data_IF_995038081564
#
_entry.id   IF_995038081564
#
_cell.length_a   1.000
_cell.length_b   1.000
_cell.length_c   1.000
_cell.angle_alpha   90.00
_cell.angle_beta   90.00
_cell.angle_gamma   90.00
#
_symmetry.space_group_name_H-M   'P 1'
#
loop_
_entity.id
_entity.type
_entity.pdbx_description
1 polymer ?
#
# COMPACT_ATOMS: atom_id res chain seq x y z
N UNK A 1 22.77 -15.21 34.59
CA UNK A 1 21.80 -16.23 34.12
C UNK A 1 22.53 -17.70 33.83
N UNK A 2 23.35 -16.97 32.42
CA UNK A 2 24.27 -18.20 31.72
C UNK A 2 25.27 -18.87 32.23
N UNK A 3 26.30 -17.60 33.35
CA UNK A 3 27.30 -17.68 33.97
C UNK A 3 27.13 -19.01 35.10
N UNK A 4 25.96 -19.21 35.44
CA UNK A 4 25.33 -19.84 36.93
C UNK A 4 25.24 -21.37 36.43
N UNK A 5 24.52 -21.66 35.21
CA UNK A 5 24.22 -22.69 34.46
C UNK A 5 25.59 -23.42 34.38
N UNK A 6 26.16 -22.33 33.46
CA UNK A 6 27.77 -23.06 33.02
C UNK A 6 28.89 -23.91 33.70
N UNK A 7 28.78 -23.13 35.37
CA UNK A 7 29.56 -23.68 36.66
C UNK A 7 28.98 -24.75 36.99
N UNK A 8 27.63 -24.91 36.72
CA UNK A 8 26.99 -26.15 37.54
C UNK A 8 27.10 -27.31 36.61
N UNK A 9 27.18 -27.27 35.51
CA UNK A 9 27.31 -28.17 34.52
C UNK A 9 28.88 -28.90 34.22
N UNK A 10 29.43 -28.34 34.47
CA UNK A 10 31.48 -28.32 34.73
C UNK A 10 31.36 -29.32 35.86
N UNK A 11 30.57 -28.82 37.21
CA UNK A 11 30.82 -29.85 38.07
C UNK A 11 30.26 -31.21 37.82
N UNK A 12 29.01 -31.27 37.32
CA UNK A 12 28.65 -32.53 36.86
C UNK A 12 28.88 -33.23 36.56
N UNK A 13 29.38 -32.62 35.18
CA UNK A 13 30.64 -33.82 34.31
C UNK A 13 31.56 -34.70 34.64
N UNK A 14 32.23 -33.57 35.66
CA UNK A 14 33.58 -34.26 36.53
C UNK A 14 32.97 -35.17 37.48
N UNK A 15 32.21 -35.08 38.24
CA UNK A 15 31.27 -36.14 39.02
C UNK A 15 31.57 -37.59 38.61
N UNK A 16 30.37 -37.52 37.26
CA UNK A 16 29.97 -38.39 36.35
C UNK A 16 31.15 -39.26 35.80
N UNK A 17 32.63 -38.57 34.82
CA UNK A 17 33.58 -39.21 34.72
C UNK A 17 34.22 -39.74 35.71
N UNK A 18 34.34 -39.04 37.01
CA UNK A 18 35.10 -40.35 37.69
C UNK A 18 34.32 -41.56 38.67
N UNK A 19 33.22 -41.58 38.34
CA UNK A 19 32.70 -42.75 38.93
C UNK A 19 32.44 -44.05 37.88
N UNK A 20 32.19 -43.31 36.37
CA UNK A 20 32.27 -44.56 35.38
C UNK A 20 33.34 -44.76 34.65
N UNK A 21 34.67 -45.46 34.62
CA UNK A 21 35.77 -45.59 34.14
C UNK A 21 35.11 -45.63 32.68
N UNK A 22 36.72 -45.38 32.20
CA UNK A 22 37.50 -44.70 30.45
C UNK A 22 36.24 -45.36 29.38
N UNK A 23 36.24 -46.45 29.57
CA UNK A 23 35.02 -46.99 28.40
C UNK A 23 33.89 -46.32 27.73
N UNK A 24 33.36 -45.85 28.49
CA UNK A 24 31.63 -45.48 28.49
C UNK A 24 32.02 -43.15 28.20
N UNK A 25 33.24 -42.99 28.12
CA UNK A 25 33.15 -41.70 27.67
C UNK A 25 32.77 -40.83 26.42
N UNK A 26 32.98 -41.58 25.02
CA UNK A 26 32.57 -41.28 23.89
C UNK A 26 31.42 -41.04 24.10
N UNK A 27 29.94 -42.21 24.28
CA UNK A 27 29.03 -41.97 24.38
C UNK A 27 28.88 -41.05 25.14
N UNK A 28 28.93 -40.69 26.33
CA UNK A 28 28.60 -39.87 27.00
C UNK A 28 28.84 -38.13 26.76
N UNK A 29 30.15 -38.02 25.92
CA UNK A 29 30.22 -36.71 25.75
C UNK A 29 29.30 -36.86 24.13
N UNK A 30 29.22 -37.63 22.65
CA UNK A 30 28.45 -37.21 22.36
C UNK A 30 26.99 -36.49 22.84
N UNK A 31 26.15 -37.64 24.08
CA UNK A 31 25.10 -37.04 24.51
C UNK A 31 24.91 -35.77 24.96
N UNK A 32 26.23 -35.38 25.56
CA UNK A 32 26.27 -34.10 25.93
C UNK A 32 26.30 -32.99 24.80
N UNK A 33 27.32 -33.16 23.46
CA UNK A 33 27.19 -32.63 22.33
C UNK A 33 26.12 -32.58 21.70
N UNK A 34 25.05 -33.51 21.48
CA UNK A 34 23.43 -33.41 21.02
C UNK A 34 23.00 -32.46 21.95
N UNK A 35 22.66 -32.76 23.07
CA UNK A 35 21.85 -31.53 24.20
C UNK A 35 22.64 -30.44 23.77
N UNK A 36 24.29 -29.88 23.94
CA UNK A 36 24.54 -28.81 23.26
C UNK A 36 23.54 -27.85 22.28
N UNK A 37 23.54 -28.87 20.97
CA UNK A 37 23.18 -28.48 20.07
C UNK A 37 21.85 -28.19 20.23
N UNK A 38 21.23 -29.20 20.46
CA UNK A 38 19.42 -28.72 20.87
C UNK A 38 19.11 -27.38 21.65
N UNK A 39 19.86 -27.06 22.88
CA UNK A 39 19.51 -25.86 23.73
C UNK A 39 19.90 -24.55 22.91
N UNK A 40 20.98 -24.94 21.66
CA UNK A 40 21.25 -23.54 21.11
C UNK A 40 20.69 -23.34 20.27
N UNK A 41 20.07 -24.35 19.47
CA UNK A 41 19.02 -24.40 18.06
C UNK A 41 17.63 -23.44 18.74
N UNK A 42 16.78 -24.61 20.32
CA UNK A 42 15.85 -23.78 20.61
C UNK A 42 15.98 -22.46 21.29
N UNK A 43 17.05 -21.97 21.71
CA UNK A 43 17.71 -20.69 21.71
C UNK A 43 17.45 -19.50 21.27
N UNK A 44 17.88 -19.97 19.48
CA UNK A 44 18.17 -18.92 18.66
C UNK A 44 16.56 -18.99 18.17
N UNK A 45 15.79 -20.16 18.08
CA UNK A 45 14.12 -20.11 17.55
C UNK A 45 13.32 -19.33 18.45
N UNK A 46 13.29 -19.15 19.76
CA UNK A 46 12.59 -18.98 20.73
C UNK A 46 13.44 -17.66 20.64
N UNK A 47 14.27 -16.78 20.30
CA UNK A 47 14.34 -15.19 20.93
C UNK A 47 14.15 -14.90 19.39
N UNK A 48 14.14 -15.80 18.28
CA UNK A 48 13.59 -15.17 16.80
C UNK A 48 11.71 -14.58 16.73
N UNK A 49 11.66 -15.57 17.95
CA UNK A 49 9.89 -15.53 17.83
C UNK A 49 9.87 -14.25 18.56
N UNK A 50 10.52 -14.35 19.61
CA UNK A 50 10.19 -12.89 20.95
C UNK A 50 10.55 -11.74 19.90
N UNK A 51 11.60 -11.69 18.83
CA UNK A 51 11.96 -10.59 18.51
C UNK A 51 10.83 -9.91 17.46
N UNK A 52 9.96 -11.18 17.06
CA UNK A 52 9.14 -11.26 15.99
C UNK A 52 7.77 -10.59 16.18
N UNK A 53 7.51 -10.37 18.03
CA UNK A 53 6.27 -10.05 18.91
C UNK A 53 6.95 -8.73 19.06
N UNK A 54 8.17 -8.47 19.65
CA UNK A 54 8.74 -6.93 19.43
C UNK A 54 8.53 -6.21 18.75
N UNK A 55 8.84 -6.68 17.46
CA UNK A 55 8.13 -5.70 16.32
C UNK A 55 7.32 -5.34 16.15
N UNK A 56 6.05 -6.49 16.12
CA UNK A 56 4.78 -6.44 16.37
C UNK A 56 3.93 -5.26 17.21
N UNK A 57 4.56 -5.39 18.14
CA UNK A 57 3.96 -4.71 19.78
C UNK A 57 4.78 -3.05 19.09
N UNK A 58 6.11 -2.91 18.64
CA UNK A 58 6.32 -1.53 18.12
C UNK A 58 5.32 -0.62 17.64
N UNK A 59 5.10 -1.59 16.29
CA UNK A 59 4.63 -1.39 15.34
C UNK A 59 2.50 -0.70 15.41
N UNK A 60 2.05 -1.41 16.27
CA UNK A 60 1.28 -1.46 16.71
C UNK A 60 0.97 -0.50 17.82
N UNK A 61 2.14 -0.20 18.35
CA UNK A 61 2.00 1.25 19.75
C UNK A 61 2.66 2.29 18.65
N UNK A 62 3.27 2.44 17.54
CA UNK A 62 3.31 3.59 16.35
C UNK A 62 1.70 3.96 16.06
N UNK A 63 1.26 3.13 15.63
CA UNK A 63 -0.28 3.06 15.16
C UNK A 63 -1.41 3.57 15.76
N UNK A 64 -1.25 3.29 16.93
CA UNK A 64 -1.60 3.75 18.21
C UNK A 64 -1.65 5.12 18.59
N UNK A 65 -0.27 5.95 18.42
CA UNK A 65 -0.01 6.98 18.57
C UNK A 65 -0.25 8.19 17.57
N UNK A 66 0.45 7.57 16.35
CA UNK A 66 -1.14 8.28 15.45
C UNK A 66 -2.13 8.89 15.23
N UNK A 67 -3.15 7.56 15.43
CA UNK A 67 -4.55 7.58 15.86
C UNK A 67 -4.73 8.76 16.81
N UNK A 68 -4.14 8.66 18.23
CA UNK A 68 -4.48 9.88 19.23
C UNK A 68 -4.32 11.13 18.52
N UNK A 69 -3.40 11.48 17.22
CA UNK A 69 -2.68 12.89 17.03
C UNK A 69 -4.14 13.13 15.92
N UNK A 70 -4.92 12.36 15.57
CA UNK A 70 -6.17 12.48 14.50
C UNK A 70 -6.99 13.27 15.14
N UNK A 71 -7.39 13.68 16.29
CA UNK A 71 -8.51 14.40 16.47
C UNK A 71 -8.16 15.93 17.07
N UNK A 72 -7.28 16.62 16.72
CA UNK A 72 -7.55 17.82 17.88
C UNK A 72 -6.85 19.27 16.43
N UNK A 73 -6.46 19.04 15.58
CA UNK A 73 -5.70 19.96 14.59
C UNK A 73 -6.31 20.01 12.95
N UNK A 74 -7.69 20.60 13.49
CA UNK A 74 -8.74 21.16 12.64
C UNK A 74 -9.11 22.81 12.75
N UNK A 75 -7.63 23.04 11.21
CA UNK A 75 -7.58 23.97 11.60
C UNK A 75 -8.41 24.72 11.05
N UNK A 76 -9.15 25.67 11.42
CA UNK A 76 -10.63 26.60 10.94
C UNK A 76 -9.82 27.12 10.04
N UNK A 77 -10.08 27.29 8.80
CA UNK A 77 -10.21 28.25 8.25
C UNK A 77 -12.11 28.89 8.31
N UNK A 78 -11.53 30.52 8.70
CA UNK A 78 -12.88 31.42 8.42
C UNK A 78 -13.09 31.40 7.53
N UNK A 79 -14.81 31.73 7.55
CA UNK A 79 -15.88 32.14 6.34
C UNK A 79 -16.20 31.17 5.48
N UNK A 80 -16.86 30.46 5.57
CA UNK A 80 -18.22 31.07 5.30
C UNK A 80 -19.49 30.60 5.47
N UNK A 81 -20.87 30.78 5.98
CA UNK A 81 -21.87 30.61 6.43
C UNK A 81 -22.67 29.64 5.43
N UNK A 82 -22.17 28.25 5.70
CA UNK A 82 -23.63 27.06 5.10
C UNK A 82 -23.60 26.15 5.98
N UNK A 83 -24.52 26.36 6.88
CA UNK A 83 -24.88 25.02 7.56
C UNK A 83 -25.26 23.83 6.65
N UNK A 84 -24.32 22.80 6.09
CA UNK A 84 -23.97 21.97 5.96
C UNK A 84 -24.35 20.36 6.23
N UNK A 85 -25.91 21.19 6.67
CA UNK A 85 -26.39 19.61 6.95
C UNK A 85 -25.59 17.92 7.26
N UNK A 86 -24.88 17.22 8.10
CA UNK A 86 -24.23 16.21 8.23
C UNK A 86 -24.79 14.94 7.96
N UNK A 87 -25.87 15.07 7.24
CA UNK A 87 -27.07 14.14 7.06
C UNK A 87 -26.79 13.44 5.67
N UNK A 88 -25.95 13.57 5.00
CA UNK A 88 -25.80 13.14 3.44
C UNK A 88 -24.48 13.24 3.17
N UNK A 89 -23.56 12.62 4.10
CA UNK A 89 -22.47 12.24 3.90
C UNK A 89 -22.18 10.72 4.45
N UNK A 90 -22.65 9.27 3.68
CA UNK A 90 -22.47 7.92 4.13
C UNK A 90 -20.32 8.34 3.31
N UNK A 91 -19.82 8.17 4.60
CA UNK A 91 -18.65 7.99 4.02
C UNK A 91 -18.33 6.63 4.66
N UNK A 92 -17.84 6.15 3.34
CA UNK A 92 -17.49 4.92 3.86
C UNK A 92 -16.25 4.95 2.81
N UNK A 93 -15.35 4.38 4.24
CA UNK A 93 -13.91 4.90 4.81
C UNK A 93 -13.20 3.19 3.92
N UNK A 94 -12.32 3.19 2.80
CA UNK A 94 -11.52 1.62 2.53
C UNK A 94 -11.19 1.57 3.20
N UNK A 95 -11.19 0.82 4.72
CA UNK A 95 -10.95 -0.37 5.08
C UNK A 95 -11.08 -1.33 4.98
N UNK A 96 -10.58 -2.45 4.14
CA UNK A 96 -10.29 -3.95 4.17
C UNK A 96 -9.35 -4.63 4.00
N UNK A 97 -7.77 -4.68 4.64
CA UNK A 97 -7.10 -5.57 4.45
C UNK A 97 -6.93 -6.84 4.99
N UNK A 98 -8.21 -7.99 4.53
CA UNK A 98 -7.95 -9.38 4.37
C UNK A 98 -8.39 -9.61 3.08
N UNK A 99 -8.03 -10.47 2.42
CA UNK A 99 -8.60 -11.22 1.39
C UNK A 99 -8.08 -10.74 0.15
N UNK A 100 -7.75 -11.38 -0.73
CA UNK A 100 -6.69 -10.27 -1.99
C UNK A 100 -7.80 -10.13 -3.14
N UNK A 101 -7.67 -9.13 -4.09
CA UNK A 101 -8.45 -8.04 -4.67
C UNK A 101 -9.16 -8.38 -5.67
N UNK A 102 -9.95 -9.44 -5.61
CA UNK A 102 -11.05 -10.00 -6.53
C UNK A 102 -12.66 -9.43 -6.29
N UNK A 103 -12.60 -8.19 -5.78
CA UNK A 103 -14.15 -7.07 -5.81
C UNK A 103 -14.49 -7.62 -7.29
N UNK A 104 -15.04 -7.84 -7.73
CA UNK A 104 -16.40 -7.64 -8.85
C UNK A 104 -17.25 -7.17 -8.15
N UNK A 105 -17.10 -5.46 -8.39
CA UNK A 105 -17.54 -4.34 -7.81
C UNK A 105 -18.88 -4.50 -7.92
N UNK A 106 -19.68 -5.17 -7.41
CA UNK A 106 -21.41 -4.54 -7.52
C UNK A 106 -21.47 -3.67 -7.86
N UNK A 107 -21.55 -2.79 -8.76
CA UNK A 107 -21.49 -1.38 -9.19
C UNK A 107 -23.08 -0.71 -8.60
N UNK A 108 -23.11 0.61 -7.71
CA UNK A 108 -24.56 0.99 -7.46
C UNK A 108 -25.44 1.49 -8.79
N UNK A 109 -26.64 1.65 -8.49
CA UNK A 109 -27.47 1.63 -9.98
C UNK A 109 -27.07 3.20 -11.03
N UNK A 110 -26.60 3.87 -10.00
CA UNK A 110 -25.70 4.75 -10.70
C UNK A 110 -24.96 4.28 -11.54
N UNK A 111 -24.75 3.62 -12.61
CA UNK A 111 -23.54 3.33 -13.01
C UNK A 111 -22.46 4.35 -13.45
N UNK A 112 -22.90 6.07 -13.64
CA UNK A 112 -22.11 6.91 -14.49
C UNK A 112 -21.07 7.59 -13.08
N UNK A 113 -21.19 7.22 -12.08
CA UNK A 113 -20.58 7.99 -10.72
C UNK A 113 -20.16 6.69 -10.22
N UNK A 114 -19.50 5.76 -10.88
CA UNK A 114 -19.53 4.42 -10.45
C UNK A 114 -18.12 4.56 -11.14
N UNK A 115 -18.39 4.74 -12.58
CA UNK A 115 -16.99 4.70 -13.45
C UNK A 115 -16.17 6.06 -13.93
N UNK A 116 -17.16 7.19 -12.93
CA UNK A 116 -16.14 8.52 -12.88
C UNK A 116 -15.35 8.46 -11.60
N UNK A 117 -16.38 7.75 -11.02
CA UNK A 117 -15.12 7.48 -9.36
C UNK A 117 -13.41 6.52 -10.23
N UNK A 118 -13.48 5.63 -10.66
CA UNK A 118 -12.51 4.22 -11.17
C UNK A 118 -12.05 5.38 -12.18
N UNK A 119 -12.16 5.91 -13.19
CA UNK A 119 -11.53 6.84 -14.35
C UNK A 119 -10.78 7.93 -13.37
N UNK A 120 -11.30 8.59 -12.95
CA UNK A 120 -10.78 9.70 -12.06
C UNK A 120 -9.56 9.11 -11.53
N UNK A 121 -9.47 8.13 -10.59
CA UNK A 121 -8.10 6.82 -10.32
C UNK A 121 -7.39 6.44 -11.22
N UNK A 122 -7.89 6.38 -12.42
CA UNK A 122 -7.17 5.61 -13.60
C UNK A 122 -6.14 6.98 -13.80
N UNK A 123 -7.03 8.27 -13.93
CA UNK A 123 -6.09 9.57 -14.15
C UNK A 123 -5.18 10.31 -13.03
N UNK A 124 -5.90 10.19 -12.29
CA UNK A 124 -4.42 10.70 -10.66
C UNK A 124 -3.44 9.44 -10.77
N UNK A 125 -3.62 8.72 -11.35
CA UNK A 125 -1.97 7.82 -11.44
C UNK A 125 -1.53 7.78 -13.12
N UNK A 126 -1.90 7.25 -13.71
CA UNK A 126 -1.40 7.26 -15.28
C UNK A 126 -1.71 8.72 -16.15
N UNK A 127 -2.43 10.04 -15.66
CA UNK A 127 -3.18 11.09 -16.48
C UNK A 127 -2.06 11.84 -16.56
N UNK A 128 -1.97 12.54 -17.47
CA UNK A 128 -1.26 13.68 -18.20
C UNK A 128 -2.03 15.17 -18.62
N UNK A 129 -2.23 15.79 -18.19
CA UNK A 129 -2.67 17.56 -18.26
C UNK A 129 -1.37 18.16 -19.03
N UNK A 130 -1.66 18.49 -20.82
CA UNK A 130 -0.72 19.32 -21.06
C UNK A 130 -1.40 20.51 -21.47
N UNK A 131 -0.63 21.50 -20.45
CA UNK A 131 -0.76 22.63 -20.14
C UNK A 131 0.36 23.35 -21.18
N UNK A 132 -0.15 24.62 -22.16
CA UNK A 132 0.79 25.43 -22.75
C UNK A 132 0.45 26.93 -22.53
N UNK A 133 1.16 27.43 -22.72
CA UNK A 133 0.81 29.40 -22.73
C UNK A 133 0.09 28.96 -24.02
N UNK A 134 -0.75 30.42 -23.98
CA UNK A 134 -1.20 30.86 -25.31
C UNK A 134 -0.09 31.61 -25.91
N UNK A 135 -0.49 31.54 -27.61
CA UNK A 135 0.82 32.38 -28.16
C UNK A 135 0.09 34.07 -28.32
N UNK A 136 -1.09 33.95 -27.49
CA UNK A 136 -1.62 35.35 -27.38
C UNK A 136 -1.79 35.94 -26.71
N UNK A 137 -0.78 35.04 -25.24
CA UNK A 137 -1.09 36.27 -23.88
C UNK A 137 -0.54 34.93 -23.05
N UNK A 138 -0.26 35.69 -22.19
CA UNK A 138 0.32 35.09 -20.53
C UNK A 138 -0.75 34.28 -20.24
N UNK A 139 -1.93 33.45 -20.40
CA UNK A 139 -2.59 32.62 -20.33
C UNK A 139 -2.19 31.33 -20.38
N UNK A 140 -2.23 29.95 -19.18
CA UNK A 140 -2.38 29.03 -19.58
C UNK A 140 -3.27 28.19 -19.98
N UNK A 141 -3.19 27.60 -20.84
CA UNK A 141 -4.40 27.13 -22.05
C UNK A 141 -4.32 25.53 -21.45
N UNK A 142 -5.29 24.44 -21.55
CA UNK A 142 -5.31 22.96 -21.61
C UNK A 142 -5.62 22.66 -22.96
N UNK A 143 -4.04 21.89 -23.64
CA UNK A 143 -3.98 21.31 -24.48
C UNK A 143 -4.36 19.77 -25.00
N UNK A 144 -4.58 19.50 -23.97
CA UNK A 144 -4.87 17.60 -24.01
C UNK A 144 -4.62 17.22 -22.76
N UNK A 145 -5.83 16.00 -22.95
CA UNK A 145 -5.84 15.25 -21.95
C UNK A 145 -5.01 13.92 -22.26
N UNK A 146 -4.12 12.97 -21.31
CA UNK A 146 -3.78 11.97 -21.75
C UNK A 146 -3.61 10.79 -21.14
N UNK A 147 -3.73 9.75 -21.10
CA UNK A 147 -3.49 8.60 -20.34
C UNK A 147 -2.41 7.53 -21.07
N UNK A 148 -1.08 7.04 -20.90
CA UNK A 148 -0.39 6.63 -21.47
C UNK A 148 -0.46 4.99 -20.74
N UNK A 149 -0.44 3.54 -21.26
CA UNK A 149 -0.32 2.49 -20.78
C UNK A 149 -0.24 1.45 -21.65
N UNK A 150 0.95 0.76 -20.64
CA UNK A 150 1.29 -0.27 -22.03
C UNK A 150 0.52 -1.62 -22.83
N UNK A 151 1.17 -1.67 -23.75
CA UNK A 151 -0.62 -2.54 -24.90
C UNK A 151 -0.91 -3.96 -24.50
N UNK A 152 0.05 -4.52 -23.22
CA UNK A 152 -0.78 -5.17 -22.41
C UNK A 152 -2.41 -4.64 -21.50
N UNK A 153 -2.31 -3.38 -21.32
CA UNK A 153 -3.09 -3.12 -20.11
C UNK A 153 -4.25 -2.26 -21.53
N UNK A 154 -4.24 -2.30 -22.73
CA UNK A 154 -4.84 -1.73 -23.95
C UNK A 154 -6.49 -1.70 -23.91
N UNK A 155 -6.87 -2.99 -23.16
CA UNK A 155 -8.31 -2.81 -22.41
C UNK A 155 -9.17 -1.91 -21.74
N UNK A 156 -7.97 -1.20 -20.83
CA UNK A 156 -8.27 0.03 -20.15
C UNK A 156 -8.62 1.33 -20.67
N UNK A 157 -7.87 1.13 -21.94
CA UNK A 157 -7.93 2.63 -22.44
C UNK A 157 -9.04 2.45 -23.67
N UNK A 158 -9.74 1.04 -23.87
CA UNK A 158 -10.49 0.56 -24.96
C UNK A 158 -11.99 0.98 -24.19
N UNK A 159 -12.01 0.67 -22.46
CA UNK A 159 -12.97 0.84 -21.66
C UNK A 159 -13.69 2.23 -21.44
N UNK A 160 -12.43 2.97 -21.27
CA UNK A 160 -12.55 4.45 -21.24
C UNK A 160 -13.37 5.18 -22.34
N UNK A 161 -12.84 4.61 -23.61
CA UNK A 161 -12.87 5.46 -24.87
C UNK A 161 -15.13 4.65 -25.11
N UNK A 162 -15.41 3.29 -24.68
CA UNK A 162 -15.74 3.11 -24.86
C UNK A 162 -16.89 3.63 -23.97
N UNK A 163 -16.90 3.84 -22.90
CA UNK A 163 -17.88 4.57 -21.57
C UNK A 163 -18.21 6.32 -22.07
N UNK A 164 -17.39 6.50 -22.44
CA UNK A 164 -16.92 8.05 -22.71
C UNK A 164 -17.48 8.91 -23.80
N UNK A 165 -17.50 7.83 -24.72
CA UNK A 165 -17.54 7.60 -26.41
C UNK A 165 -17.03 9.17 -27.21
N UNK A 166 -15.67 9.07 -26.64
CA UNK A 166 -14.88 10.63 -26.52
C UNK A 166 -13.47 10.16 -26.87
N UNK A 167 -12.50 10.91 -27.46
CA UNK A 167 -11.00 10.89 -27.56
C UNK A 167 -10.68 9.77 -28.30
N UNK A 168 -9.73 9.36 -28.62
CA UNK A 168 -8.59 8.57 -29.53
C UNK A 168 -7.74 7.74 -28.86
N UNK A 169 -7.62 6.44 -29.27
CA UNK A 169 -6.56 5.44 -28.93
C UNK A 169 -5.32 5.71 -30.35
N UNK A 170 -4.44 5.72 -29.75
CA UNK A 170 -3.34 5.57 -30.86
C UNK A 170 -1.95 4.77 -30.46
N UNK A 171 -1.91 3.81 -31.00
CA UNK A 171 -0.66 2.74 -30.86
C UNK A 171 0.33 2.89 -31.84
N UNK A 172 1.47 3.28 -31.61
CA UNK A 172 2.83 2.91 -32.09
C UNK A 172 3.26 1.94 -32.33
N UNK A 173 3.65 1.27 -33.59
CA UNK A 173 4.12 0.16 -34.00
C UNK A 173 5.39 0.14 -33.29
N UNK A 174 5.83 0.77 -33.34
CA UNK A 174 7.16 0.92 -32.69
C UNK A 174 7.58 0.65 -31.38
N UNK A 175 6.73 0.86 -30.29
CA UNK A 175 6.57 1.19 -29.22
C UNK A 175 5.25 0.34 -28.10
N UNK A 176 5.94 -0.53 -26.92
CA UNK A 176 5.07 -1.21 -26.37
C UNK A 176 3.77 -0.58 -25.49
N UNK A 177 3.75 0.20 -25.83
CA UNK A 177 2.36 1.59 -25.62
C UNK A 177 1.43 2.10 -26.03
N UNK A 178 0.06 2.33 -25.63
CA UNK A 178 -1.15 3.18 -26.36
C UNK A 178 -1.76 4.24 -25.43
N UNK A 179 -1.70 5.43 -26.28
CA UNK A 179 -2.02 6.34 -25.66
C UNK A 179 -3.51 6.62 -26.02
N UNK A 180 -4.43 7.35 -24.95
CA UNK A 180 -5.47 7.57 -24.81
C UNK A 180 -5.36 9.08 -24.90
N UNK A 181 -6.06 9.63 -26.00
CA UNK A 181 -5.74 11.51 -26.01
C UNK A 181 -7.59 11.85 -26.14
N UNK A 182 -7.58 13.10 -25.48
CA UNK A 182 -8.84 14.02 -25.81
C UNK A 182 -8.07 15.46 -25.74
N UNK A 183 -8.51 16.31 -27.09
CA UNK A 183 -7.97 17.67 -27.33
C UNK A 183 -8.98 18.28 -27.95
N UNK A 184 -10.28 17.65 -28.18
CA UNK A 184 -11.36 19.06 -28.02
C UNK A 184 -11.49 19.64 -26.84
N UNK A 185 -12.01 21.04 -26.87
CA UNK A 185 -12.58 21.73 -26.00
C UNK A 185 -13.71 20.95 -25.25
N UNK A 186 -14.67 20.97 -25.95
CA UNK A 186 -16.28 20.02 -25.68
C UNK A 186 -15.88 18.64 -24.82
N UNK A 187 -15.18 17.85 -25.44
CA UNK A 187 -14.60 16.57 -24.52
C UNK A 187 -13.87 17.14 -23.41
N UNK A 188 -12.85 17.78 -23.55
CA UNK A 188 -11.76 18.03 -22.20
C UNK A 188 -12.95 18.89 -21.11
N UNK A 189 -13.57 19.64 -21.21
CA UNK A 189 -14.20 20.22 -20.64
C UNK A 189 -15.87 19.30 -19.80
N UNK A 190 -15.84 18.18 -20.66
CA UNK A 190 -16.81 16.78 -19.98
C UNK A 190 -15.93 16.25 -19.14
N UNK A 191 -14.56 15.70 -19.31
CA UNK A 191 -13.56 14.98 -18.80
C UNK A 191 -13.80 15.57 -17.33
N UNK A 192 -13.47 17.34 -17.49
CA UNK A 192 -13.32 17.62 -16.36
C UNK A 192 -14.18 17.97 -15.30
N UNK A 193 -15.14 18.22 -15.66
CA UNK A 193 -16.45 18.70 -15.05
C UNK A 193 -16.82 17.04 -14.34
N UNK A 194 -16.75 15.98 -14.93
CA UNK A 194 -17.18 14.59 -14.86
C UNK A 194 -15.91 14.25 -13.56
N UNK A 195 -15.09 14.76 -13.44
CA UNK A 195 -13.40 14.33 -12.47
C UNK A 195 -13.37 15.30 -11.16
N UNK A 196 -14.38 16.25 -11.67
CA UNK A 196 -13.78 17.84 -10.58
C UNK A 196 -14.99 16.93 -9.54
N UNK A 197 -14.00 17.46 -8.05
CA UNK A 197 -14.82 17.01 -7.02
C UNK A 197 -14.53 15.60 -6.47
N UNK A 198 -13.88 14.89 -7.56
CA UNK A 198 -13.89 13.10 -7.14
C UNK A 198 -11.63 13.17 -6.79
N UNK A 199 -11.41 14.28 -8.09
CA UNK A 199 -9.81 14.45 -7.80
C UNK A 199 -9.63 15.43 -6.99
N UNK A 200 -9.11 15.55 -5.30
CA UNK A 200 -8.23 15.98 -4.71
C UNK A 200 -7.10 16.39 -5.32
N UNK A 201 -7.14 17.52 -6.23
CA UNK A 201 -5.72 18.16 -6.28
C UNK A 201 -4.55 18.03 -5.54
N UNK A 202 -3.91 17.67 -5.09
CA UNK A 202 -2.78 18.16 -4.01
C UNK A 202 -1.41 19.14 -4.99
N UNK A 203 -2.37 19.88 -5.55
CA UNK A 203 -1.33 21.21 -5.52
C UNK A 203 -1.51 22.16 -4.47
N UNK A 204 -0.36 22.51 -3.98
CA UNK A 204 0.50 23.58 -3.41
C UNK A 204 0.94 24.05 -3.71
#
# INVERSE_FOLDING_TARGET
MQRCISLLMHKLTYYVVAQLGLSNISFLLILVFTNIKYYFEIGYMLETMFFVYCLLFINTFCLYKLDYTRCNKLLSSENNNTVISYKLINMQSAENCKGFSETARQLPDNKSHTFLNWFAGVLYGDGNFYIRKSPLGDKKVLKQIRIKLHNRDVKILTRIQNYLHIGRIISDKNKPYSIFIVSTKESMDYVLNGVNGVIKSALV
#
